data_IF_297786756498
#
_entry.id   IF_297786756498
#
_cell.length_a   1.000
_cell.length_b   1.000
_cell.length_c   1.000
_cell.angle_alpha   90.00
_cell.angle_beta   90.00
_cell.angle_gamma   90.00
#
_symmetry.space_group_name_H-M   'P 1'
#
loop_
_entity.id
_entity.type
_entity.pdbx_description
1 polymer ?
#
# COMPACT_ATOMS: atom_id res chain seq x y z
N UNK A 1 -26.55 -6.18 44.22
CA UNK A 1 -27.25 -5.92 43.11
C UNK A 1 -26.78 -4.50 42.25
N UNK A 2 -26.79 -4.70 41.08
CA UNK A 2 -26.21 -3.36 40.22
C UNK A 2 -24.30 -3.17 40.11
N UNK A 3 -24.18 -3.80 38.94
CA UNK A 3 -23.31 -3.41 38.14
C UNK A 3 -23.37 -3.55 36.43
N UNK A 4 -24.38 -3.09 36.24
CA UNK A 4 -24.96 -3.57 34.77
C UNK A 4 -25.47 -2.06 34.30
N UNK A 5 -24.43 -1.39 34.44
CA UNK A 5 -24.63 0.08 33.19
C UNK A 5 -23.34 0.72 32.73
N UNK A 6 -22.38 0.01 32.35
CA UNK A 6 -22.00 0.57 31.68
C UNK A 6 -21.02 -0.48 30.47
N UNK A 7 -22.31 -0.56 28.90
CA UNK A 7 -22.05 -0.88 27.91
C UNK A 7 -22.96 -0.74 26.75
N UNK A 8 -23.39 0.56 27.11
CA UNK A 8 -24.50 0.78 26.10
C UNK A 8 -24.16 2.23 25.69
N UNK A 9 -22.38 3.31 25.69
CA UNK A 9 -22.31 4.02 24.44
C UNK A 9 -21.14 4.10 24.38
N UNK A 10 -21.28 2.75 23.21
CA UNK A 10 -20.26 2.26 22.24
C UNK A 10 -20.67 2.20 21.09
N UNK A 11 -21.95 2.80 20.26
CA UNK A 11 -22.48 2.68 18.96
C UNK A 11 -22.93 3.72 18.00
N UNK A 12 -22.46 4.48 18.49
CA UNK A 12 -22.94 5.88 18.12
C UNK A 12 -21.23 7.29 17.70
N UNK A 13 -21.46 6.95 16.39
CA UNK A 13 -20.07 7.85 16.00
C UNK A 13 -19.31 7.31 14.74
N UNK A 14 -19.41 6.58 13.85
CA UNK A 14 -18.86 6.28 12.53
C UNK A 14 -20.00 6.24 11.65
N UNK A 15 -20.46 7.57 11.00
CA UNK A 15 -20.61 7.81 10.23
C UNK A 15 -19.51 8.25 9.58
N UNK A 16 -18.68 7.18 8.83
CA UNK A 16 -18.20 7.89 7.58
C UNK A 16 -18.58 8.26 6.15
N UNK A 17 -18.28 9.61 6.35
CA UNK A 17 -18.86 9.93 5.30
C UNK A 17 -17.94 9.65 4.16
N UNK A 18 -17.94 8.45 3.53
CA UNK A 18 -17.76 7.85 1.88
C UNK A 18 -18.14 8.85 1.22
N UNK A 19 -17.33 10.11 1.19
CA UNK A 19 -16.86 10.72 -0.25
C UNK A 19 -16.09 9.93 -1.49
N UNK A 20 -17.18 9.11 -1.66
CA UNK A 20 -16.28 8.49 -3.06
C UNK A 20 -15.04 9.02 -3.93
N UNK A 21 -13.97 8.96 -3.58
CA UNK A 21 -12.84 9.73 -3.77
C UNK A 21 -12.75 8.93 -5.49
N UNK A 22 -13.32 10.23 -6.45
CA UNK A 22 -13.29 10.29 -7.88
C UNK A 22 -11.65 9.25 -7.96
N UNK A 23 -11.94 8.23 -9.25
CA UNK A 23 -10.81 8.10 -9.48
C UNK A 23 -10.07 8.79 -10.80
N UNK A 24 -8.67 8.52 -11.08
CA UNK A 24 -7.93 9.48 -11.90
C UNK A 24 -8.98 9.32 -13.04
N UNK A 25 -9.18 8.13 -14.03
CA UNK A 25 -9.89 8.21 -14.92
C UNK A 25 -11.09 8.68 -14.67
N UNK A 26 -12.06 8.96 -14.01
CA UNK A 26 -13.44 10.07 -13.46
C UNK A 26 -12.49 11.17 -13.68
N UNK A 27 -11.57 11.55 -12.97
CA UNK A 27 -10.59 12.97 -12.91
C UNK A 27 -10.57 13.61 -14.53
N UNK A 28 -9.76 12.57 -14.86
CA UNK A 28 -9.33 12.85 -16.87
C UNK A 28 -10.65 13.09 -17.52
N UNK A 29 -11.62 12.56 -17.28
CA UNK A 29 -12.57 11.98 -18.45
C UNK A 29 -13.54 13.75 -17.95
N UNK A 30 -13.22 14.15 -16.43
CA UNK A 30 -14.31 15.38 -16.20
C UNK A 30 -12.92 16.54 -16.90
N UNK A 31 -11.33 16.45 -16.97
CA UNK A 31 -10.48 16.86 -18.03
C UNK A 31 -11.19 17.45 -19.34
N UNK A 32 -11.09 16.29 -19.84
CA UNK A 32 -11.20 16.29 -21.47
C UNK A 32 -12.84 16.79 -21.70
N UNK A 33 -13.89 16.35 -20.85
CA UNK A 33 -14.84 17.57 -21.12
C UNK A 33 -14.86 18.68 -21.14
N UNK A 34 -14.24 19.32 -20.18
CA UNK A 34 -13.72 20.68 -20.06
C UNK A 34 -12.59 21.25 -21.12
N UNK A 35 -11.82 20.54 -21.85
CA UNK A 35 -11.13 20.41 -22.84
C UNK A 35 -11.87 20.69 -24.57
N UNK A 36 -12.91 19.95 -24.29
CA UNK A 36 -14.11 20.07 -25.46
C UNK A 36 -15.33 21.48 -25.23
N UNK A 37 -15.41 21.85 -24.05
CA UNK A 37 -16.19 22.67 -23.90
C UNK A 37 -15.50 24.17 -24.47
N UNK A 38 -14.14 24.31 -24.38
CA UNK A 38 -13.37 24.92 -24.76
C UNK A 38 -13.19 25.51 -25.68
N UNK A 39 -13.17 24.25 -26.69
CA UNK A 39 -12.81 24.45 -28.04
C UNK A 39 -13.77 24.27 -28.98
N UNK A 40 -15.19 24.11 -28.54
CA UNK A 40 -16.36 24.15 -28.94
C UNK A 40 -16.98 25.62 -28.60
N UNK A 41 -16.28 26.43 -28.36
CA UNK A 41 -16.98 27.59 -27.91
C UNK A 41 -16.34 28.52 -28.89
N UNK A 42 -17.78 28.96 -29.64
CA UNK A 42 -17.07 29.97 -30.63
C UNK A 42 -17.26 31.44 -30.29
N UNK A 43 -17.37 31.55 -28.72
CA UNK A 43 -17.49 33.53 -28.58
C UNK A 43 -16.00 33.52 -28.24
N UNK A 44 -14.91 32.41 -27.64
CA UNK A 44 -13.29 32.25 -27.53
C UNK A 44 -12.93 32.51 -28.86
N UNK A 45 -11.82 33.76 -28.45
CA UNK A 45 -10.56 33.14 -29.42
C UNK A 45 -9.64 32.61 -29.53
N UNK A 46 -8.74 32.25 -30.75
CA UNK A 46 -7.42 31.07 -30.42
C UNK A 46 -6.27 31.45 -29.17
N UNK A 47 -5.92 32.78 -29.08
CA UNK A 47 -5.25 33.28 -27.70
C UNK A 47 -6.17 32.81 -26.56
N UNK A 48 -7.22 33.22 -26.50
CA UNK A 48 -8.16 32.77 -25.14
C UNK A 48 -8.29 31.35 -24.88
N UNK A 49 -8.39 30.30 -25.98
CA UNK A 49 -8.71 28.79 -25.71
C UNK A 49 -7.01 28.68 -25.25
N UNK A 50 -6.01 28.96 -25.89
CA UNK A 50 -4.98 28.80 -25.57
C UNK A 50 -5.00 28.70 -24.19
N UNK A 51 -4.85 30.39 -23.63
CA UNK A 51 -4.44 30.61 -22.14
C UNK A 51 -5.19 29.74 -21.06
N UNK A 52 -6.90 29.23 -21.57
CA UNK A 52 -7.82 28.78 -20.74
C UNK A 52 -7.15 27.07 -20.68
N UNK A 53 -7.37 26.23 -21.59
CA UNK A 53 -6.44 25.36 -21.81
C UNK A 53 -5.09 24.82 -21.09
N UNK A 54 -4.46 25.82 -21.08
CA UNK A 54 -2.91 25.97 -19.84
C UNK A 54 -3.23 26.13 -18.71
N UNK A 55 -4.39 26.91 -18.16
CA UNK A 55 -4.89 26.82 -17.13
C UNK A 55 -5.46 25.42 -16.51
N UNK A 56 -6.30 24.95 -17.02
CA UNK A 56 -6.92 23.66 -17.48
C UNK A 56 -6.08 22.69 -16.97
N UNK A 57 -4.75 22.77 -17.39
CA UNK A 57 -3.79 21.68 -17.61
C UNK A 57 -2.94 21.81 -16.63
N UNK A 58 -2.91 22.47 -15.84
CA UNK A 58 -2.24 23.30 -14.62
C UNK A 58 -2.91 22.22 -13.45
N UNK A 59 -4.32 22.43 -13.41
CA UNK A 59 -5.08 22.08 -12.43
C UNK A 59 -5.18 20.69 -12.62
N UNK A 60 -5.92 20.23 -13.91
CA UNK A 60 -5.40 18.52 -13.73
C UNK A 60 -4.08 17.71 -13.37
N UNK A 61 -3.06 18.55 -13.97
CA UNK A 61 -2.18 18.10 -13.01
C UNK A 61 -1.97 18.43 -11.76
N UNK A 62 -2.10 19.48 -11.12
CA UNK A 62 -2.27 19.45 -9.48
C UNK A 62 -3.39 18.34 -9.05
N UNK A 63 -3.65 18.27 -9.52
CA UNK A 63 -5.09 16.89 -9.39
C UNK A 63 -5.11 15.85 -9.02
N UNK A 64 -4.24 15.30 -10.18
CA UNK A 64 -3.94 14.14 -10.23
C UNK A 64 -2.39 13.51 -9.72
N UNK A 65 -1.43 14.84 -9.45
CA UNK A 65 -0.83 14.30 -8.35
C UNK A 65 -1.32 14.54 -6.50
N UNK A 66 -2.11 15.34 -6.74
CA UNK A 66 -3.11 15.13 -5.13
C UNK A 66 -3.83 13.42 -5.02
N UNK A 67 -4.15 13.14 -6.46
CA UNK A 67 -4.73 11.75 -6.56
C UNK A 67 -3.56 10.83 -6.11
N UNK A 68 -2.29 10.85 -7.10
CA UNK A 68 -1.34 9.79 -6.87
C UNK A 68 -1.15 9.93 -5.66
N UNK A 69 -0.61 11.18 -4.49
CA UNK A 69 0.03 10.81 -3.36
C UNK A 69 -0.88 10.67 -2.64
N UNK A 70 -2.25 10.48 -2.47
CA UNK A 70 -3.34 10.25 -1.72
C UNK A 70 -3.59 8.57 -1.60
N UNK A 71 -3.09 8.16 -3.36
CA UNK A 71 -3.23 6.54 -3.73
C UNK A 71 -2.09 6.01 -2.96
N UNK A 72 -0.75 6.47 -3.16
CA UNK A 72 0.36 6.03 -2.38
C UNK A 72 0.47 6.16 -1.13
N UNK A 73 -0.42 6.95 -0.03
CA UNK A 73 -0.50 6.55 0.98
C UNK A 73 -1.68 5.82 1.48
N UNK A 74 -2.50 5.31 0.63
CA UNK A 74 -3.66 4.55 1.06
C UNK A 74 -3.21 2.91 0.99
N UNK A 75 -2.88 3.18 -0.03
CA UNK A 75 -2.01 1.89 -1.31
C UNK A 75 -0.75 1.42 -1.43
N UNK A 76 0.12 2.27 -0.27
CA UNK A 76 1.44 1.90 -0.88
C UNK A 76 2.22 2.48 -1.73
N UNK A 77 3.53 1.92 -2.35
CA UNK A 77 3.97 1.58 -4.05
C UNK A 77 3.03 1.03 -4.96
N UNK A 78 2.91 1.25 -5.56
CA UNK A 78 2.68 0.39 -6.94
C UNK A 78 2.57 -1.03 -6.72
N UNK A 79 1.85 -1.82 -7.21
CA UNK A 79 1.51 -3.48 -7.29
C UNK A 79 2.87 -4.21 -6.82
N UNK A 80 4.25 -3.49 -8.32
CA UNK A 80 5.31 -4.05 -8.35
C UNK A 80 6.05 -3.31 -6.59
N UNK A 81 5.60 -2.31 -6.62
CA UNK A 81 6.02 -1.98 -5.00
C UNK A 81 6.00 -2.58 -4.07
N UNK A 82 4.70 -2.96 -3.92
CA UNK A 82 4.26 -3.55 -2.95
C UNK A 82 4.64 -5.10 -2.88
N UNK A 83 5.44 -5.63 -4.40
CA UNK A 83 5.54 -7.43 -4.45
C UNK A 83 7.37 -7.02 -3.67
N UNK A 84 7.79 -5.65 -4.38
CA UNK A 84 9.18 -5.36 -3.69
C UNK A 84 9.47 -5.84 -2.19
N UNK A 85 8.09 -4.91 -1.77
CA UNK A 85 8.18 -4.95 -0.50
C UNK A 85 8.15 -6.20 0.53
N UNK A 86 7.85 -6.96 0.08
CA UNK A 86 7.40 -8.69 0.30
C UNK A 86 8.79 -9.29 0.24
N UNK A 87 9.12 -9.12 -1.16
CA UNK A 87 10.72 -9.27 -1.29
C UNK A 87 11.72 -9.48 -0.44
N UNK A 88 12.00 -7.86 -0.03
CA UNK A 88 12.72 -7.59 1.07
C UNK A 88 12.32 -7.89 2.30
N UNK A 89 11.33 -8.21 3.03
CA UNK A 89 11.09 -9.35 4.11
C UNK A 89 11.52 -11.05 3.84
N UNK A 90 11.06 -11.67 2.46
CA UNK A 90 11.78 -12.70 2.33
C UNK A 90 13.14 -12.78 2.88
N UNK A 91 14.40 -11.85 1.83
CA UNK A 91 15.46 -12.03 1.76
C UNK A 91 15.88 -10.87 3.30
N UNK A 92 15.28 -10.61 4.26
CA UNK A 92 15.74 -10.67 5.27
C UNK A 92 15.46 -11.63 6.45
N UNK A 93 14.26 -12.45 6.20
CA UNK A 93 14.53 -13.90 6.83
C UNK A 93 15.27 -14.92 6.41
N UNK A 94 15.91 -14.85 4.81
CA UNK A 94 16.73 -15.98 4.80
C UNK A 94 17.68 -15.16 5.32
N UNK A 95 18.52 -14.29 5.32
CA UNK A 95 19.79 -13.35 6.28
C UNK A 95 19.71 -14.03 7.53
N UNK A 96 18.24 -13.66 8.23
CA UNK A 96 18.63 -14.08 9.68
C UNK A 96 18.12 -15.72 9.85
N UNK A 97 17.93 -16.16 9.34
CA UNK A 97 18.01 -17.97 8.99
C UNK A 97 19.10 -18.15 9.04
N UNK A 98 19.62 -17.93 8.38
CA UNK A 98 21.59 -18.10 7.87
C UNK A 98 22.04 -17.58 9.48
N UNK A 99 21.94 -16.61 10.00
CA UNK A 99 22.60 -16.12 10.98
C UNK A 99 22.47 -16.69 12.13
N UNK A 100 21.17 -17.36 12.35
CA UNK A 100 20.37 -18.16 13.28
C UNK A 100 21.03 -19.47 13.40
N UNK A 101 21.20 -19.81 12.42
CA UNK A 101 21.69 -21.45 11.90
C UNK A 101 23.36 -21.29 12.39
N UNK A 102 24.49 -20.34 12.03
CA UNK A 102 25.79 -20.34 12.61
C UNK A 102 25.76 -20.04 13.58
N UNK A 103 24.98 -19.22 14.30
CA UNK A 103 25.02 -18.88 15.46
C UNK A 103 24.60 -20.48 16.97
N UNK A 104 23.78 -21.37 16.28
CA UNK A 104 23.25 -22.60 17.00
C UNK A 104 24.67 -23.32 16.53
N UNK A 105 25.38 -23.62 15.55
CA UNK A 105 26.38 -24.20 15.22
C UNK A 105 27.63 -24.15 16.26
N UNK A 106 27.90 -22.53 16.40
CA UNK A 106 29.04 -21.96 16.93
C UNK A 106 28.51 -22.35 18.68
N UNK A 107 27.34 -22.60 19.21
CA UNK A 107 27.46 -22.59 20.70
C UNK A 107 27.86 -23.91 20.82
N UNK A 108 29.30 -23.81 21.85
CA UNK A 108 29.61 -24.45 22.73
C UNK A 108 28.71 -24.94 23.92
N UNK A 109 28.10 -24.47 23.89
CA UNK A 109 27.33 -25.23 25.38
C UNK A 109 26.04 -26.21 25.10
N UNK A 110 26.00 -26.16 23.45
CA UNK A 110 25.36 -27.26 23.13
C UNK A 110 25.80 -28.76 22.49
N UNK A 111 24.83 -29.49 22.95
CA UNK A 111 25.17 -31.02 22.53
C UNK A 111 24.82 -30.97 21.18
N UNK A 112 25.87 -32.28 20.44
CA UNK A 112 25.52 -31.85 18.87
C UNK A 112 23.69 -32.56 18.69
N UNK A 113 23.09 -33.10 19.77
CA UNK A 113 21.75 -33.35 19.36
C UNK A 113 21.14 -32.21 20.08
N UNK A 114 21.33 -31.12 20.91
CA UNK A 114 20.44 -30.00 21.11
C UNK A 114 20.55 -29.24 19.95
N UNK A 115 21.48 -28.88 19.12
CA UNK A 115 22.21 -28.00 17.91
C UNK A 115 21.06 -28.45 16.57
N UNK A 116 20.95 -30.22 16.56
CA UNK A 116 20.21 -30.32 16.12
C UNK A 116 19.00 -30.39 15.72
N UNK A 117 18.20 -30.52 17.01
CA UNK A 117 16.65 -30.18 17.48
C UNK A 117 16.34 -28.51 17.23
N UNK A 118 17.41 -27.73 17.67
CA UNK A 118 16.94 -26.13 17.32
C UNK A 118 17.05 -25.68 15.95
N UNK A 119 18.24 -26.59 15.32
CA UNK A 119 18.18 -26.11 13.43
C UNK A 119 16.87 -26.60 13.30
N UNK A 120 16.28 -28.00 13.63
CA UNK A 120 15.01 -28.48 12.69
C UNK A 120 13.54 -27.39 13.08
N UNK A 121 13.85 -26.86 14.61
CA UNK A 121 12.64 -26.07 15.34
C UNK A 121 13.49 -24.56 14.23
N UNK A 122 14.31 -24.18 13.58
CA UNK A 122 14.70 -22.98 12.84
C UNK A 122 14.28 -23.07 12.17
N UNK A 123 14.34 -24.14 10.95
CA UNK A 123 13.98 -24.16 9.57
C UNK A 123 12.74 -24.78 9.53
N UNK A 124 11.73 -25.86 10.38
CA UNK A 124 10.52 -25.33 10.56
C UNK A 124 9.64 -23.51 10.73
N UNK A 125 9.99 -23.02 11.39
CA UNK A 125 9.40 -21.57 11.85
C UNK A 125 9.99 -20.53 10.48
N UNK A 126 11.25 -20.93 9.82
CA UNK A 126 11.43 -20.23 8.44
C UNK A 126 10.90 -20.56 7.22
N UNK A 127 10.70 -21.73 7.09
CA UNK A 127 9.67 -22.02 6.26
C UNK A 127 7.90 -21.87 6.32
N UNK A 128 7.48 -21.61 7.16
CA UNK A 128 6.57 -21.30 7.56
C UNK A 128 6.44 -19.84 7.18
N UNK A 129 7.06 -18.89 7.99
CA UNK A 129 7.00 -17.62 7.91
C UNK A 129 6.97 -17.32 6.27
N UNK A 130 8.16 -18.14 5.68
CA UNK A 130 8.46 -17.66 4.02
C UNK A 130 7.32 -18.36 3.56
N UNK A 131 6.60 -19.42 3.39
CA UNK A 131 5.34 -19.62 2.64
C UNK A 131 3.98 -18.22 3.12
N UNK A 132 4.11 -18.01 4.47
CA UNK A 132 3.58 -16.97 4.26
C UNK A 132 3.51 -15.80 3.61
N UNK A 133 4.75 -15.28 3.43
CA UNK A 133 5.22 -14.15 2.71
C UNK A 133 5.06 -14.39 1.05
N UNK A 134 4.98 -15.59 0.79
CA UNK A 134 4.89 -15.95 -0.71
C UNK A 134 3.57 -15.78 -1.02
N UNK A 135 2.40 -16.30 -0.39
CA UNK A 135 1.33 -16.29 -0.22
C UNK A 135 0.68 -14.73 -0.32
N UNK A 136 1.31 -13.67 0.42
CA UNK A 136 0.97 -12.39 0.79
C UNK A 136 1.58 -11.49 -0.52
N UNK A 137 2.42 -12.45 -0.99
CA UNK A 137 3.50 -11.96 -2.72
C UNK A 137 2.03 -12.21 -3.58
N UNK A 138 1.78 -13.28 -3.34
CA UNK A 138 0.91 -13.74 -4.51
C UNK A 138 -0.66 -13.36 -4.33
N UNK A 139 -1.07 -12.88 -3.52
CA UNK A 139 -2.17 -12.01 -3.15
C UNK A 139 -2.43 -10.30 -3.93
N UNK A 140 -0.83 -10.15 -4.11
CA UNK A 140 -0.56 -8.77 -4.79
C UNK A 140 -1.55 -8.32 -6.33
#
# INVERSE_FOLDING_TARGET
MNKFFILTVLFLGLSVNVSAQKTQDQINKEYAEQYRKINENSKLSGPEKARLKKQLALKQDKDNKTYDLAYKKKYGNSKDGRKKQVEDKIDQLEKKYDKEKDLIDDNNGLTKTQKKTRKEALKKRYESQKEVLKKEKDKI
#
